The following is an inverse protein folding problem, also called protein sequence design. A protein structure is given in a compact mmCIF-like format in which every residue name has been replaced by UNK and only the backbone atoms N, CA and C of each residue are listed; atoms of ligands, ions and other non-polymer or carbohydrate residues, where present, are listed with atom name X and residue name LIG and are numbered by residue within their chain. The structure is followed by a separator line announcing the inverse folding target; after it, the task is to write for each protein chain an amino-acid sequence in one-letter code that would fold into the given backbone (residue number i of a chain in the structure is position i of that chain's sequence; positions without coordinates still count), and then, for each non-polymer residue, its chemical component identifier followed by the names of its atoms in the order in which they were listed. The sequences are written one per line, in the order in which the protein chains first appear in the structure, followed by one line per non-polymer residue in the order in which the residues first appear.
data_IF_255780457231
#
_entry.id   IF_255780457231
#
_cell.length_a   1.000
_cell.length_b   1.000
_cell.length_c   1.000
_cell.angle_alpha   90.00
_cell.angle_beta   90.00
_cell.angle_gamma   90.00
#
_symmetry.space_group_name_H-M   'P 1'
#
loop_
_entity.id
_entity.type
_entity.pdbx_description
1 polymer ?
2 non-polymer ?
3 water ?
#
# COMPACT_ATOMS: atom_id res chain seq x y z
N UNK A 3 -1.49 8.07 9.07
CA UNK A 3 -0.56 7.57 10.13
C UNK A 3 -1.26 7.33 11.45
N UNK A 4 -2.37 8.03 11.67
CA UNK A 4 -3.12 7.87 12.92
C UNK A 4 -4.62 7.88 12.63
N UNK A 5 -5.26 6.72 12.78
CA UNK A 5 -6.69 6.60 12.55
C UNK A 5 -7.32 5.51 13.42
N UNK A 6 -8.65 5.48 13.42
CA UNK A 6 -9.40 4.50 14.19
C UNK A 6 -9.94 3.40 13.28
N UNK A 7 -9.87 2.16 13.74
CA UNK A 7 -10.41 1.05 12.97
C UNK A 7 -11.77 0.76 13.59
N UNK A 8 -12.83 0.72 12.77
CA UNK A 8 -14.17 0.45 13.32
C UNK A 8 -14.49 -1.04 13.35
N UNK A 9 -14.70 -1.57 14.55
CA UNK A 9 -15.04 -2.98 14.69
C UNK A 9 -16.50 -3.11 15.12
N UNK A 10 -17.31 -3.58 14.19
CA UNK A 10 -18.74 -3.77 14.41
C UNK A 10 -19.03 -4.74 15.53
N UNK A 11 -20.02 -4.41 16.36
CA UNK A 11 -20.40 -5.26 17.48
C UNK A 11 -21.90 -5.23 17.70
N UNK A 12 -22.47 -6.36 18.08
CA UNK A 12 -23.90 -6.47 18.34
C UNK A 12 -24.12 -7.63 19.31
N UNK A 13 -24.59 -7.32 20.51
CA UNK A 13 -24.81 -8.35 21.50
C UNK A 13 -26.08 -8.27 22.31
N UNK A 14 -27.24 -8.11 21.66
CA UNK A 14 -28.50 -8.03 22.40
C UNK A 14 -29.42 -9.21 22.06
N UNK A 15 -30.43 -9.45 22.91
CA UNK A 15 -31.38 -10.52 22.68
C UNK A 15 -32.41 -10.67 23.82
N UNK A 16 -31.93 -10.88 25.04
CA UNK A 16 -32.83 -11.04 26.18
C UNK A 16 -32.66 -9.98 27.26
N UNK A 17 -32.88 -10.38 28.51
CA UNK A 17 -32.76 -9.48 29.65
C UNK A 17 -31.30 -9.09 29.85
N UNK A 18 -30.79 -8.28 28.93
CA UNK A 18 -29.39 -7.84 28.98
C UNK A 18 -29.18 -6.57 28.16
N UNK A 19 -28.79 -5.50 28.83
CA UNK A 19 -28.55 -4.23 28.18
C UNK A 19 -27.08 -3.87 28.33
N UNK A 20 -26.75 -2.59 28.17
CA UNK A 20 -25.37 -2.14 28.30
C UNK A 20 -24.82 -2.36 29.71
N UNK A 21 -24.23 -3.52 29.91
CA UNK A 21 -23.63 -3.91 31.19
C UNK A 21 -22.14 -4.11 30.88
N UNK A 22 -21.72 -3.56 29.75
CA UNK A 22 -20.34 -3.67 29.28
C UNK A 22 -19.29 -3.12 30.24
N UNK A 23 -18.04 -3.47 29.98
CA UNK A 23 -16.91 -3.01 30.78
C UNK A 23 -15.91 -2.35 29.86
N UNK A 24 -14.95 -1.64 30.44
CA UNK A 24 -13.92 -0.97 29.65
C UNK A 24 -12.54 -1.29 30.22
N UNK A 25 -12.48 -1.53 31.52
CA UNK A 25 -11.25 -1.87 32.22
C UNK A 25 -11.45 -3.14 33.02
N UNK A 26 -10.38 -3.92 33.18
CA UNK A 26 -10.45 -5.15 33.94
C UNK A 26 -10.71 -4.77 35.40
N UNK A 27 -10.31 -3.56 35.78
CA UNK A 27 -10.51 -3.06 37.13
C UNK A 27 -12.01 -2.86 37.39
N UNK A 28 -12.78 -2.62 36.32
CA UNK A 28 -14.23 -2.46 36.46
C UNK A 28 -14.79 -3.73 37.09
N UNK A 29 -13.97 -4.79 37.17
CA UNK A 29 -14.39 -6.07 37.72
C UNK A 29 -13.73 -6.49 39.03
N UNK A 30 -14.49 -7.21 39.85
CA UNK A 30 -14.01 -7.69 41.14
C UNK A 30 -13.49 -9.11 41.02
N UNK A 31 -12.22 -9.32 41.33
CA UNK A 31 -11.66 -10.66 41.27
C UNK A 31 -10.37 -10.80 42.05
N UNK A 32 -10.05 -12.03 42.49
CA UNK A 32 -8.84 -12.30 43.25
C UNK A 32 -7.66 -11.52 42.73
N UNK A 33 -7.00 -10.83 43.65
CA UNK A 33 -5.85 -10.02 43.30
C UNK A 33 -4.81 -10.80 42.52
N UNK A 34 -4.64 -12.08 42.87
CA UNK A 34 -3.66 -12.91 42.19
C UNK A 34 -4.08 -13.20 40.76
N UNK A 35 -5.36 -13.53 40.58
CA UNK A 35 -5.90 -13.83 39.26
C UNK A 35 -5.58 -12.73 38.29
N UNK A 36 -4.96 -11.68 38.81
CA UNK A 36 -4.52 -10.61 37.94
C UNK A 36 -3.13 -11.04 37.49
N UNK A 37 -3.12 -12.21 36.86
CA UNK A 37 -1.95 -12.84 36.26
C UNK A 37 -2.28 -12.40 34.83
N UNK A 38 -3.46 -11.80 34.70
CA UNK A 38 -3.99 -11.30 33.46
C UNK A 38 -3.04 -10.28 32.87
N UNK A 39 -2.46 -9.45 33.74
CA UNK A 39 -1.53 -8.43 33.28
C UNK A 39 -0.22 -9.03 32.81
N UNK A 40 0.24 -10.05 33.52
CA UNK A 40 1.48 -10.72 33.17
C UNK A 40 1.23 -11.51 31.90
N UNK A 41 -0.04 -11.79 31.62
CA UNK A 41 -0.40 -12.52 30.43
C UNK A 41 -0.50 -11.52 29.30
N UNK A 42 -0.13 -10.28 29.59
CA UNK A 42 -0.15 -9.16 28.65
C UNK A 42 -1.51 -8.69 28.20
N UNK A 43 -2.51 -8.87 29.06
CA UNK A 43 -3.85 -8.38 28.78
C UNK A 43 -3.86 -7.02 29.45
N UNK A 44 -3.83 -5.98 28.64
CA UNK A 44 -3.80 -4.62 29.15
C UNK A 44 -5.21 -4.09 29.37
N UNK A 45 -6.09 -4.29 28.39
CA UNK A 45 -7.46 -3.81 28.46
C UNK A 45 -8.35 -4.89 27.87
N UNK A 46 -9.68 -4.75 28.04
CA UNK A 46 -10.67 -5.70 27.53
C UNK A 46 -10.88 -5.56 26.03
N UNK A 47 -10.78 -6.67 25.30
CA UNK A 47 -11.01 -6.62 23.87
C UNK A 47 -12.52 -6.52 23.77
N UNK A 48 -13.04 -6.10 22.61
CA UNK A 48 -14.48 -5.96 22.39
C UNK A 48 -15.31 -7.16 22.86
N UNK A 49 -14.89 -8.36 22.45
CA UNK A 49 -15.60 -9.58 22.81
C UNK A 49 -15.59 -9.79 24.33
N UNK A 50 -14.52 -9.35 24.99
CA UNK A 50 -14.42 -9.52 26.43
C UNK A 50 -15.22 -8.49 27.20
N UNK A 51 -15.39 -7.31 26.62
CA UNK A 51 -16.13 -6.23 27.28
C UNK A 51 -17.62 -6.54 27.30
N UNK A 52 -18.07 -7.30 26.31
CA UNK A 52 -19.48 -7.62 26.20
C UNK A 52 -19.84 -9.02 26.72
N UNK A 53 -18.88 -9.93 26.71
CA UNK A 53 -19.13 -11.30 27.15
C UNK A 53 -18.80 -11.63 28.60
N UNK A 54 -17.80 -10.99 29.19
CA UNK A 54 -17.44 -11.29 30.57
C UNK A 54 -18.57 -10.97 31.56
N UNK A 55 -19.23 -9.81 31.39
CA UNK A 55 -20.31 -9.51 32.32
C UNK A 55 -21.44 -10.54 32.16
N UNK A 56 -21.77 -10.85 30.91
CA UNK A 56 -22.81 -11.82 30.62
C UNK A 56 -22.49 -13.17 31.27
N UNK A 57 -21.26 -13.63 31.06
CA UNK A 57 -20.81 -14.89 31.64
C UNK A 57 -20.88 -14.82 33.17
N UNK A 58 -20.39 -13.72 33.73
CA UNK A 58 -20.41 -13.52 35.18
C UNK A 58 -21.82 -13.51 35.77
N UNK A 59 -22.82 -13.42 34.89
CA UNK A 59 -24.22 -13.40 35.34
C UNK A 59 -24.89 -14.75 35.17
N UNK A 60 -24.09 -15.80 34.97
CA UNK A 60 -24.56 -17.17 34.81
C UNK A 60 -25.37 -17.37 33.52
N UNK A 61 -25.12 -16.52 32.52
CA UNK A 61 -25.86 -16.64 31.27
C UNK A 61 -25.18 -17.46 30.16
N UNK A 62 -25.99 -18.15 29.36
CA UNK A 62 -25.45 -18.93 28.26
C UNK A 62 -25.13 -17.94 27.16
N UNK A 63 -24.26 -18.33 26.25
CA UNK A 63 -23.84 -17.40 25.20
C UNK A 63 -23.47 -18.03 23.86
N UNK A 64 -23.85 -17.33 22.79
CA UNK A 64 -23.52 -17.73 21.43
C UNK A 64 -22.79 -16.52 20.88
N UNK A 65 -21.46 -16.59 20.91
CA UNK A 65 -20.63 -15.49 20.46
C UNK A 65 -19.91 -15.78 19.16
N UNK A 66 -20.13 -14.91 18.18
CA UNK A 66 -19.48 -15.06 16.88
C UNK A 66 -18.28 -14.14 16.91
N UNK A 67 -17.10 -14.75 16.81
CA UNK A 67 -15.86 -14.01 16.84
C UNK A 67 -14.74 -14.92 16.37
N UNK A 68 -13.82 -14.36 15.60
CA UNK A 68 -12.72 -15.15 15.09
C UNK A 68 -11.55 -15.23 16.06
N UNK A 69 -10.57 -16.04 15.69
CA UNK A 69 -9.37 -16.21 16.48
C UNK A 69 -8.66 -14.86 16.50
N UNK A 70 -8.08 -14.50 17.64
CA UNK A 70 -7.35 -13.25 17.73
C UNK A 70 -8.18 -12.06 18.16
N UNK A 71 -9.26 -12.33 18.88
CA UNK A 71 -10.16 -11.30 19.36
C UNK A 71 -10.26 -11.30 20.88
N UNK A 72 -9.51 -12.19 21.53
CA UNK A 72 -9.54 -12.26 22.98
C UNK A 72 -10.55 -13.26 23.50
N UNK A 73 -11.05 -14.10 22.61
CA UNK A 73 -12.04 -15.13 22.96
C UNK A 73 -11.66 -15.96 24.16
N UNK A 74 -10.48 -16.59 24.09
CA UNK A 74 -10.02 -17.45 25.19
C UNK A 74 -10.11 -16.77 26.55
N UNK A 75 -9.47 -15.63 26.70
CA UNK A 75 -9.52 -14.88 27.96
C UNK A 75 -10.96 -14.58 28.37
N UNK A 76 -11.79 -14.27 27.38
CA UNK A 76 -13.20 -13.96 27.65
C UNK A 76 -13.92 -15.06 28.45
N UNK A 77 -13.67 -16.32 28.14
CA UNK A 77 -14.34 -17.39 28.86
C UNK A 77 -13.55 -18.05 29.99
N UNK A 78 -12.24 -17.85 30.02
CA UNK A 78 -11.41 -18.46 31.07
C UNK A 78 -11.33 -17.58 32.32
N UNK A 79 -11.34 -16.27 32.12
CA UNK A 79 -11.23 -15.35 33.25
C UNK A 79 -12.38 -15.49 34.23
N UNK A 80 -13.63 -15.29 33.77
CA UNK A 80 -14.75 -15.42 34.70
C UNK A 80 -14.75 -16.78 35.41
N UNK A 81 -14.61 -17.84 34.63
CA UNK A 81 -14.63 -19.20 35.14
C UNK A 81 -13.50 -19.55 36.10
N UNK A 82 -12.25 -19.29 35.69
CA UNK A 82 -11.10 -19.58 36.54
C UNK A 82 -11.18 -18.78 37.85
N UNK A 83 -11.53 -17.50 37.74
CA UNK A 83 -11.63 -16.67 38.92
C UNK A 83 -12.70 -17.18 39.88
N UNK A 84 -13.80 -17.68 39.34
CA UNK A 84 -14.87 -18.21 40.17
C UNK A 84 -14.37 -19.45 40.92
N UNK A 85 -13.74 -20.38 40.19
CA UNK A 85 -13.24 -21.61 40.79
C UNK A 85 -12.16 -21.37 41.83
N UNK A 86 -11.36 -20.32 41.66
CA UNK A 86 -10.30 -20.06 42.61
C UNK A 86 -10.84 -19.43 43.89
N UNK A 87 -11.97 -18.73 43.78
CA UNK A 87 -12.58 -18.10 44.94
C UNK A 87 -13.28 -19.09 45.85
N UNK A 88 -13.17 -20.37 45.53
CA UNK A 88 -13.76 -21.43 46.33
C UNK A 88 -12.56 -22.27 46.75
N UNK A 89 -11.39 -21.76 46.38
CA UNK A 89 -10.06 -22.36 46.62
C UNK A 89 -9.98 -23.70 47.35
N UNK A 90 -9.27 -24.62 46.71
CA UNK A 90 -9.04 -25.98 47.23
C UNK A 90 -7.89 -25.96 48.24
N UNK A 97 -7.86 -43.18 39.84
CA UNK A 97 -9.09 -42.49 40.21
C UNK A 97 -9.65 -41.63 39.08
N UNK A 98 -10.98 -41.57 39.02
CA UNK A 98 -11.70 -40.81 38.01
C UNK A 98 -11.70 -39.30 38.27
N UNK A 99 -11.43 -38.53 37.23
CA UNK A 99 -11.41 -37.07 37.31
C UNK A 99 -12.82 -36.51 37.22
N UNK A 100 -13.05 -35.38 37.87
CA UNK A 100 -14.37 -34.73 37.85
C UNK A 100 -14.20 -33.24 37.62
N UNK A 101 -13.93 -32.84 36.36
CA UNK A 101 -13.75 -31.42 36.00
C UNK A 101 -14.96 -30.60 36.44
N UNK A 102 -14.73 -29.36 36.82
CA UNK A 102 -15.82 -28.48 37.22
C UNK A 102 -16.20 -27.64 36.00
N UNK A 103 -15.25 -27.57 35.07
CA UNK A 103 -15.37 -26.82 33.85
C UNK A 103 -14.79 -27.63 32.70
N UNK A 104 -15.44 -27.56 31.54
CA UNK A 104 -14.98 -28.27 30.35
C UNK A 104 -14.96 -27.31 29.19
N UNK A 105 -13.89 -27.38 28.40
CA UNK A 105 -13.76 -26.56 27.21
C UNK A 105 -13.55 -27.55 26.07
N UNK A 106 -14.40 -27.48 25.05
CA UNK A 106 -14.25 -28.37 23.91
C UNK A 106 -13.61 -27.61 22.75
N UNK A 107 -12.55 -28.20 22.21
CA UNK A 107 -11.81 -27.60 21.10
C UNK A 107 -11.75 -28.60 19.97
N UNK A 108 -11.56 -28.11 18.74
CA UNK A 108 -11.47 -28.89 17.51
C UNK A 108 -10.18 -29.67 17.32
N UNK A 109 -9.06 -29.04 17.63
CA UNK A 109 -7.74 -29.64 17.45
C UNK A 109 -6.89 -29.65 18.71
N UNK A 110 -5.86 -30.49 18.69
CA UNK A 110 -4.95 -30.57 19.82
C UNK A 110 -4.22 -29.24 19.97
N UNK A 111 -3.96 -28.56 18.84
CA UNK A 111 -3.28 -27.26 18.86
C UNK A 111 -4.08 -26.25 19.67
N UNK A 112 -5.36 -26.08 19.35
CA UNK A 112 -6.17 -25.15 20.10
C UNK A 112 -6.25 -25.57 21.55
N UNK A 113 -6.49 -26.86 21.77
CA UNK A 113 -6.59 -27.41 23.12
C UNK A 113 -5.37 -27.10 23.97
N UNK A 114 -4.18 -27.19 23.35
CA UNK A 114 -2.95 -26.92 24.07
C UNK A 114 -2.82 -25.44 24.38
N UNK A 115 -3.15 -24.59 23.41
CA UNK A 115 -3.09 -23.15 23.60
C UNK A 115 -4.01 -22.72 24.74
N UNK A 116 -5.20 -23.31 24.79
CA UNK A 116 -6.16 -22.99 25.85
C UNK A 116 -5.67 -23.45 27.21
N UNK A 117 -5.04 -24.62 27.26
CA UNK A 117 -4.51 -25.14 28.52
C UNK A 117 -3.44 -24.16 29.00
N UNK A 118 -2.62 -23.68 28.07
CA UNK A 118 -1.57 -22.75 28.40
C UNK A 118 -2.09 -21.43 28.98
N UNK A 119 -3.13 -20.85 28.37
CA UNK A 119 -3.68 -19.59 28.89
C UNK A 119 -4.21 -19.85 30.28
N UNK A 120 -4.93 -20.96 30.43
CA UNK A 120 -5.50 -21.30 31.72
C UNK A 120 -4.40 -21.38 32.77
N UNK A 121 -3.27 -21.98 32.38
CA UNK A 121 -2.16 -22.11 33.30
C UNK A 121 -1.65 -20.73 33.67
N UNK A 122 -1.51 -19.85 32.68
CA UNK A 122 -1.06 -18.49 32.89
C UNK A 122 -1.98 -17.78 33.88
N UNK A 123 -3.27 -17.97 33.71
CA UNK A 123 -4.25 -17.35 34.59
C UNK A 123 -4.27 -18.01 35.95
N UNK A 124 -3.78 -19.25 36.02
CA UNK A 124 -3.78 -20.02 37.26
C UNK A 124 -2.52 -19.91 38.09
N UNK A 125 -1.50 -19.24 37.55
CA UNK A 125 -0.24 -19.11 38.28
C UNK A 125 -0.38 -18.83 39.77
N UNK A 126 0.33 -19.63 40.57
CA UNK A 126 0.31 -19.47 42.01
C UNK A 126 -1.10 -19.59 42.57
N UNK A 127 -1.84 -20.55 42.05
CA UNK A 127 -3.21 -20.81 42.46
C UNK A 127 -3.33 -22.32 42.58
N UNK A 128 -4.33 -22.80 43.33
CA UNK A 128 -4.55 -24.24 43.52
C UNK A 128 -5.23 -24.90 42.31
N UNK A 129 -5.59 -24.12 41.30
CA UNK A 129 -6.27 -24.65 40.13
C UNK A 129 -5.46 -25.66 39.34
N UNK A 130 -6.10 -26.77 39.01
CA UNK A 130 -5.47 -27.83 38.25
C UNK A 130 -6.13 -27.90 36.88
N UNK A 131 -5.38 -27.59 35.84
CA UNK A 131 -5.93 -27.65 34.49
C UNK A 131 -5.38 -28.88 33.79
N UNK A 132 -6.23 -29.54 33.02
CA UNK A 132 -5.81 -30.73 32.26
C UNK A 132 -6.28 -30.62 30.83
N UNK A 133 -5.61 -31.36 29.95
CA UNK A 133 -5.97 -31.37 28.54
C UNK A 133 -5.97 -32.81 28.04
N UNK A 134 -6.90 -33.10 27.12
CA UNK A 134 -7.03 -34.41 26.54
C UNK A 134 -7.29 -34.27 25.04
N UNK A 135 -6.50 -34.96 24.23
CA UNK A 135 -6.69 -34.88 22.78
C UNK A 135 -6.24 -36.14 22.05
N UNK A 136 -6.89 -36.41 20.93
CA UNK A 136 -6.56 -37.56 20.13
C UNK A 136 -5.09 -37.53 19.77
N UNK A 137 -4.48 -38.71 19.76
CA UNK A 137 -3.07 -38.78 19.43
C UNK A 137 -2.37 -39.81 20.30
N UNK A 138 -1.07 -39.58 20.51
CA UNK A 138 -0.25 -40.51 21.30
C UNK A 138 0.23 -39.89 22.60
N UNK A 139 -0.50 -40.13 23.69
CA UNK A 139 -0.12 -39.60 24.99
C UNK A 139 -0.96 -40.19 26.13
N UNK A 140 -0.32 -41.01 26.97
CA UNK A 140 -1.00 -41.64 28.10
C UNK A 140 -0.63 -40.90 29.39
N UNK A 141 0.20 -39.87 29.24
CA UNK A 141 0.57 -39.04 30.37
C UNK A 141 -0.65 -38.21 30.69
N UNK A 142 -1.57 -38.15 29.73
CA UNK A 142 -2.82 -37.43 29.89
C UNK A 142 -3.65 -38.20 30.91
N UNK A 143 -3.43 -39.51 30.92
CA UNK A 143 -4.14 -40.40 31.82
C UNK A 143 -3.72 -40.10 33.25
N UNK A 144 -2.41 -39.96 33.45
CA UNK A 144 -1.85 -39.68 34.76
C UNK A 144 -2.19 -38.26 35.23
N UNK A 145 -2.18 -37.31 34.31
CA UNK A 145 -2.52 -35.93 34.64
C UNK A 145 -3.95 -35.94 35.16
N UNK A 146 -4.75 -36.78 34.52
CA UNK A 146 -6.15 -36.93 34.88
C UNK A 146 -6.27 -37.68 36.20
N UNK A 147 -5.41 -38.67 36.40
CA UNK A 147 -5.43 -39.42 37.65
C UNK A 147 -4.96 -38.50 38.78
N UNK A 148 -3.98 -37.65 38.49
CA UNK A 148 -3.44 -36.74 39.49
C UNK A 148 -4.46 -35.68 39.81
N UNK A 149 -3.96 -34.46 40.02
CA UNK A 149 -4.81 -33.33 40.30
C UNK A 149 -5.99 -33.42 39.32
N UNK A 150 -7.01 -34.15 39.74
CA UNK A 150 -8.20 -34.33 38.92
C UNK A 150 -8.73 -32.97 38.54
N UNK A 151 -7.96 -32.29 37.70
CA UNK A 151 -8.26 -30.96 37.23
C UNK A 151 -9.67 -30.46 37.47
N UNK A 152 -9.73 -29.18 37.79
CA UNK A 152 -10.98 -28.49 38.02
C UNK A 152 -11.42 -28.02 36.64
N UNK A 153 -10.46 -27.94 35.73
CA UNK A 153 -10.69 -27.46 34.37
C UNK A 153 -10.03 -28.38 33.35
N UNK A 154 -10.81 -28.78 32.35
CA UNK A 154 -10.39 -29.68 31.30
C UNK A 154 -10.56 -29.08 29.90
N UNK A 155 -9.57 -29.28 29.05
CA UNK A 155 -9.63 -28.82 27.68
C UNK A 155 -9.49 -30.10 26.88
N UNK A 156 -10.41 -30.35 25.96
CA UNK A 156 -10.36 -31.57 25.20
C UNK A 156 -11.04 -31.50 23.85
N UNK A 157 -10.76 -32.49 23.02
CA UNK A 157 -11.38 -32.62 21.71
C UNK A 157 -12.52 -33.60 21.99
N UNK A 158 -13.67 -33.44 21.33
CA UNK A 158 -14.84 -34.29 21.52
C UNK A 158 -14.64 -35.81 21.48
N UNK A 159 -13.83 -36.27 20.54
CA UNK A 159 -13.59 -37.70 20.41
C UNK A 159 -12.82 -38.31 21.58
N UNK A 160 -11.71 -37.69 21.94
CA UNK A 160 -10.92 -38.24 23.05
C UNK A 160 -11.67 -38.13 24.37
N UNK A 161 -12.45 -37.07 24.56
CA UNK A 161 -13.20 -36.93 25.80
C UNK A 161 -14.10 -38.17 25.91
N UNK A 162 -14.84 -38.45 24.85
CA UNK A 162 -15.72 -39.62 24.83
C UNK A 162 -14.96 -40.91 25.20
N UNK A 163 -13.77 -41.08 24.63
CA UNK A 163 -12.93 -42.25 24.92
C UNK A 163 -12.64 -42.35 26.41
N UNK A 164 -12.25 -41.21 26.99
CA UNK A 164 -11.93 -41.13 28.42
C UNK A 164 -13.15 -41.32 29.28
N UNK A 165 -14.29 -40.82 28.81
CA UNK A 165 -15.55 -40.97 29.55
C UNK A 165 -15.98 -42.43 29.52
N UNK A 166 -15.95 -43.02 28.34
CA UNK A 166 -16.34 -44.42 28.16
C UNK A 166 -15.40 -45.37 28.90
N UNK A 167 -14.17 -44.93 29.15
CA UNK A 167 -13.19 -45.75 29.86
C UNK A 167 -13.22 -45.41 31.35
N UNK A 168 -14.21 -44.63 31.75
CA UNK A 168 -14.38 -44.22 33.14
C UNK A 168 -13.15 -43.48 33.69
N UNK A 169 -12.41 -42.81 32.82
CA UNK A 169 -11.24 -42.06 33.25
C UNK A 169 -11.68 -40.65 33.65
N UNK A 170 -12.78 -40.21 33.06
CA UNK A 170 -13.31 -38.88 33.33
C UNK A 170 -14.82 -38.85 33.44
N UNK A 171 -15.31 -38.16 34.47
CA UNK A 171 -16.74 -38.01 34.69
C UNK A 171 -17.07 -36.53 34.64
N UNK A 172 -18.23 -36.21 34.08
CA UNK A 172 -18.71 -34.83 33.97
C UNK A 172 -19.90 -34.59 34.88
N UNK A 173 -20.06 -35.43 35.88
CA UNK A 173 -21.20 -35.31 36.79
C UNK A 173 -21.14 -34.07 37.67
N UNK A 174 -20.02 -33.37 37.66
CA UNK A 174 -19.89 -32.15 38.46
C UNK A 174 -19.49 -30.97 37.58
N UNK A 175 -19.56 -31.17 36.27
CA UNK A 175 -19.18 -30.12 35.32
C UNK A 175 -20.34 -29.16 35.13
N UNK A 176 -20.18 -27.96 35.64
CA UNK A 176 -21.23 -26.95 35.55
C UNK A 176 -20.93 -25.84 34.56
N UNK A 177 -19.71 -25.82 34.04
CA UNK A 177 -19.33 -24.80 33.07
C UNK A 177 -18.74 -25.43 31.84
N UNK A 178 -19.41 -25.25 30.71
CA UNK A 178 -18.91 -25.82 29.48
C UNK A 178 -18.85 -24.79 28.37
N UNK A 179 -17.76 -24.88 27.60
CA UNK A 179 -17.49 -23.97 26.49
C UNK A 179 -17.14 -24.76 25.24
N UNK A 180 -17.75 -24.41 24.11
CA UNK A 180 -17.43 -25.08 22.84
C UNK A 180 -16.68 -24.03 22.03
N UNK A 181 -15.37 -24.16 21.95
CA UNK A 181 -14.57 -23.20 21.21
C UNK A 181 -14.45 -23.64 19.75
N UNK A 182 -14.62 -22.69 18.84
CA UNK A 182 -14.57 -22.94 17.41
C UNK A 182 -15.60 -24.02 17.08
N UNK A 183 -16.83 -23.80 17.54
CA UNK A 183 -17.92 -24.74 17.32
C UNK A 183 -18.07 -25.15 15.87
N UNK A 184 -18.03 -24.17 14.97
CA UNK A 184 -18.17 -24.47 13.55
C UNK A 184 -17.12 -25.46 13.08
N UNK A 185 -15.91 -25.29 13.56
CA UNK A 185 -14.82 -26.18 13.18
C UNK A 185 -15.09 -27.60 13.64
N UNK A 186 -15.69 -27.75 14.82
CA UNK A 186 -15.98 -29.07 15.35
C UNK A 186 -17.05 -29.80 14.55
N UNK A 187 -18.08 -29.08 14.12
CA UNK A 187 -19.14 -29.72 13.33
C UNK A 187 -18.57 -30.13 11.99
N UNK A 188 -17.81 -29.24 11.37
CA UNK A 188 -17.19 -29.53 10.08
C UNK A 188 -16.36 -30.80 10.14
N UNK A 189 -15.64 -30.96 11.24
CA UNK A 189 -14.78 -32.13 11.45
C UNK A 189 -15.60 -33.38 11.80
N UNK A 190 -16.91 -33.21 11.96
CA UNK A 190 -17.78 -34.34 12.26
C UNK A 190 -17.88 -34.73 13.73
N UNK A 191 -17.80 -33.74 14.62
CA UNK A 191 -17.86 -33.99 16.05
C UNK A 191 -19.23 -33.83 16.70
N UNK A 192 -20.23 -33.48 15.93
CA UNK A 192 -21.56 -33.32 16.50
C UNK A 192 -22.03 -34.53 17.31
N UNK A 193 -21.73 -35.76 16.83
CA UNK A 193 -22.17 -36.93 17.60
C UNK A 193 -21.58 -36.91 19.00
N UNK A 194 -20.27 -36.64 19.06
CA UNK A 194 -19.55 -36.60 20.32
C UNK A 194 -20.07 -35.48 21.22
N UNK A 195 -20.25 -34.29 20.65
CA UNK A 195 -20.74 -33.16 21.41
C UNK A 195 -22.14 -33.42 21.95
N UNK A 196 -22.99 -34.05 21.14
CA UNK A 196 -24.34 -34.38 21.58
C UNK A 196 -24.23 -35.36 22.74
N UNK A 197 -23.33 -36.34 22.59
CA UNK A 197 -23.11 -37.34 23.60
C UNK A 197 -22.63 -36.71 24.91
N UNK A 198 -21.56 -35.93 24.81
CA UNK A 198 -20.97 -35.26 25.96
C UNK A 198 -21.97 -34.34 26.65
N UNK A 199 -22.67 -33.54 25.85
CA UNK A 199 -23.63 -32.60 26.39
C UNK A 199 -24.91 -33.17 26.95
N UNK A 200 -25.59 -34.03 26.19
CA UNK A 200 -26.85 -34.58 26.66
C UNK A 200 -26.88 -36.03 27.11
N UNK A 201 -25.77 -36.74 27.00
CA UNK A 201 -25.77 -38.14 27.41
C UNK A 201 -24.63 -38.55 28.33
N UNK A 202 -24.15 -37.64 29.17
CA UNK A 202 -23.05 -37.99 30.07
C UNK A 202 -23.23 -37.59 31.53
N UNK A 203 -24.49 -37.50 31.96
CA UNK A 203 -24.83 -37.15 33.34
C UNK A 203 -24.27 -35.82 33.82
N UNK A 204 -23.87 -34.97 32.87
CA UNK A 204 -23.35 -33.66 33.19
C UNK A 204 -24.53 -32.86 33.74
N UNK A 205 -24.31 -32.10 34.82
CA UNK A 205 -25.38 -31.28 35.43
C UNK A 205 -26.14 -30.52 34.36
N UNK A 206 -27.47 -30.48 34.47
CA UNK A 206 -28.28 -29.79 33.47
C UNK A 206 -29.15 -28.66 34.01
N UNK A 207 -29.84 -27.97 33.10
CA UNK A 207 -30.70 -26.87 33.49
C UNK A 207 -29.96 -25.71 34.10
N UNK A 208 -30.53 -25.12 35.14
CA UNK A 208 -29.92 -23.97 35.80
C UNK A 208 -28.60 -24.34 36.46
N UNK A 209 -28.24 -25.62 36.42
CA UNK A 209 -27.01 -26.13 37.02
C UNK A 209 -25.82 -26.12 36.08
N UNK A 210 -26.06 -25.77 34.82
CA UNK A 210 -25.01 -25.72 33.81
C UNK A 210 -25.08 -24.43 33.01
N UNK A 211 -23.93 -23.87 32.71
CA UNK A 211 -23.85 -22.67 31.90
C UNK A 211 -23.07 -23.06 30.66
N UNK A 212 -23.71 -22.94 29.50
CA UNK A 212 -23.09 -23.29 28.23
C UNK A 212 -22.76 -22.07 27.39
N UNK A 213 -21.51 -21.99 26.92
CA UNK A 213 -21.04 -20.88 26.10
C UNK A 213 -20.53 -21.40 24.76
N UNK A 214 -20.90 -20.72 23.68
CA UNK A 214 -20.48 -21.13 22.34
C UNK A 214 -19.78 -20.02 21.57
N UNK A 215 -18.63 -20.36 20.98
CA UNK A 215 -17.84 -19.42 20.20
C UNK A 215 -17.59 -19.97 18.81
N UNK A 216 -17.93 -19.18 17.80
CA UNK A 216 -17.74 -19.57 16.40
C UNK A 216 -17.45 -18.33 15.57
N UNK A 217 -16.52 -18.45 14.63
CA UNK A 217 -16.18 -17.32 13.76
C UNK A 217 -17.29 -17.13 12.74
N UNK A 218 -17.93 -18.25 12.40
CA UNK A 218 -19.02 -18.23 11.45
C UNK A 218 -20.31 -18.67 12.16
N UNK A 219 -21.45 -18.38 11.54
CA UNK A 219 -22.74 -18.73 12.11
C UNK A 219 -23.67 -19.45 11.12
N UNK A 220 -23.25 -20.63 10.63
CA UNK A 220 -24.04 -21.43 9.67
C UNK A 220 -25.39 -21.82 10.26
N UNK A 221 -26.16 -22.61 9.52
CA UNK A 221 -27.47 -23.07 9.98
C UNK A 221 -27.25 -24.12 11.07
N UNK A 222 -26.27 -25.00 10.85
CA UNK A 222 -25.95 -26.07 11.79
C UNK A 222 -25.55 -25.50 13.16
N UNK A 223 -24.77 -24.42 13.15
CA UNK A 223 -24.37 -23.80 14.41
C UNK A 223 -25.57 -23.09 15.04
N UNK A 224 -26.49 -22.62 14.20
CA UNK A 224 -27.69 -21.96 14.68
C UNK A 224 -28.54 -23.02 15.37
N UNK A 225 -28.50 -24.25 14.87
CA UNK A 225 -29.27 -25.35 15.46
C UNK A 225 -28.64 -25.79 16.77
N UNK A 226 -27.34 -26.11 16.71
CA UNK A 226 -26.57 -26.55 17.88
C UNK A 226 -26.93 -25.62 19.03
N UNK A 227 -26.89 -24.34 18.72
CA UNK A 227 -27.21 -23.28 19.65
C UNK A 227 -28.64 -23.42 20.16
N UNK A 228 -29.56 -23.77 19.27
CA UNK A 228 -30.96 -23.93 19.66
C UNK A 228 -31.13 -25.13 20.58
N UNK A 229 -30.43 -26.21 20.28
CA UNK A 229 -30.53 -27.41 21.09
C UNK A 229 -29.83 -27.31 22.44
N UNK A 230 -28.75 -26.54 22.49
CA UNK A 230 -27.96 -26.50 23.71
C UNK A 230 -27.93 -25.30 24.64
N UNK A 231 -28.20 -24.10 24.13
CA UNK A 231 -28.17 -22.92 24.99
C UNK A 231 -29.56 -22.59 25.49
N UNK A 232 -29.62 -21.88 26.62
CA UNK A 232 -30.89 -21.49 27.21
C UNK A 232 -30.98 -19.99 27.30
N UNK A 233 -32.00 -19.39 26.69
CA UNK A 233 -32.18 -17.94 26.72
C UNK A 233 -30.79 -17.32 26.58
N UNK A 234 -30.10 -17.76 25.53
CA UNK A 234 -28.75 -17.30 25.32
C UNK A 234 -28.65 -15.88 24.79
N UNK A 235 -27.52 -15.26 25.08
CA UNK A 235 -27.24 -13.91 24.64
C UNK A 235 -26.42 -14.04 23.37
N UNK A 236 -26.86 -13.38 22.30
CA UNK A 236 -26.13 -13.45 21.05
C UNK A 236 -25.32 -12.19 20.82
N UNK A 237 -24.02 -12.37 20.67
CA UNK A 237 -23.13 -11.25 20.42
C UNK A 237 -22.16 -11.59 19.29
N UNK A 238 -21.91 -10.59 18.45
CA UNK A 238 -21.01 -10.76 17.33
C UNK A 238 -20.01 -9.62 17.31
N UNK A 239 -18.79 -9.94 16.94
CA UNK A 239 -17.73 -8.97 16.89
C UNK A 239 -17.11 -9.07 15.51
N UNK A 240 -17.14 -7.97 14.78
CA UNK A 240 -16.59 -7.95 13.44
C UNK A 240 -17.59 -8.34 12.37
N UNK B 6 30.68 46.76 -20.04
CA UNK B 6 31.23 47.37 -21.28
C UNK B 6 30.19 47.40 -22.41
N UNK B 7 29.38 46.36 -22.48
CA UNK B 7 28.31 46.25 -23.47
C UNK B 7 27.14 45.52 -22.81
N UNK B 8 26.17 46.28 -22.28
CA UNK B 8 24.98 45.74 -21.62
C UNK B 8 23.91 45.26 -22.60
N UNK B 9 23.38 44.07 -22.33
CA UNK B 9 22.33 43.50 -23.14
C UNK B 9 21.02 43.55 -22.35
N UNK B 10 20.04 44.23 -22.91
CA UNK B 10 18.74 44.38 -22.29
C UNK B 10 18.00 43.05 -22.17
N UNK B 11 17.64 42.67 -20.94
CA UNK B 11 16.91 41.42 -20.72
C UNK B 11 15.61 41.65 -19.98
N UNK B 12 14.54 41.02 -20.45
CA UNK B 12 13.22 41.16 -19.85
C UNK B 12 12.53 39.83 -19.66
N UNK B 13 11.91 39.65 -18.50
CA UNK B 13 11.24 38.39 -18.22
C UNK B 13 9.91 38.46 -17.50
N UNK B 14 8.79 38.61 -18.23
CA UNK B 14 7.48 38.66 -17.57
C UNK B 14 6.84 37.26 -17.53
N UNK B 15 6.36 36.87 -16.35
CA UNK B 15 5.69 35.57 -16.19
C UNK B 15 5.32 35.27 -14.73
N UNK B 16 4.52 34.23 -14.54
CA UNK B 16 4.05 33.83 -13.22
C UNK B 16 5.15 33.20 -12.37
N UNK B 17 4.98 33.32 -11.05
CA UNK B 17 5.93 32.76 -10.09
C UNK B 17 7.35 32.66 -10.61
N UNK B 18 7.93 33.81 -10.96
CA UNK B 18 9.31 33.86 -11.46
C UNK B 18 9.96 35.17 -11.07
N UNK B 19 11.03 35.10 -10.26
CA UNK B 19 11.73 36.30 -9.80
C UNK B 19 13.19 36.42 -10.24
N UNK B 20 14.10 35.98 -9.38
CA UNK B 20 15.53 36.05 -9.66
C UNK B 20 16.20 34.69 -9.57
N UNK B 21 15.58 33.69 -10.18
CA UNK B 21 16.11 32.33 -10.20
C UNK B 21 17.30 32.34 -11.17
N UNK B 22 17.71 33.55 -11.55
CA UNK B 22 18.83 33.77 -12.46
C UNK B 22 20.15 33.32 -11.84
N UNK B 23 20.99 32.68 -12.65
CA UNK B 23 22.29 32.21 -12.17
C UNK B 23 23.42 32.86 -12.95
N UNK B 24 24.61 32.87 -12.36
CA UNK B 24 25.76 33.51 -12.98
C UNK B 24 26.91 32.60 -13.44
N UNK B 25 26.98 31.40 -12.86
CA UNK B 25 28.02 30.45 -13.22
C UNK B 25 27.39 29.11 -13.52
N UNK B 26 28.08 28.29 -14.30
CA UNK B 26 27.57 26.98 -14.66
C UNK B 26 27.59 25.97 -13.53
N UNK B 27 28.59 26.04 -12.66
CA UNK B 27 28.64 25.10 -11.56
C UNK B 27 27.59 25.49 -10.52
N UNK B 28 26.87 26.56 -10.80
CA UNK B 28 25.82 27.04 -9.92
C UNK B 28 24.59 26.15 -10.15
N UNK B 29 24.75 25.18 -11.04
CA UNK B 29 23.67 24.24 -11.36
C UNK B 29 24.17 22.81 -11.15
N UNK B 30 23.27 21.92 -10.73
CA UNK B 30 23.62 20.53 -10.47
C UNK B 30 23.74 19.65 -11.71
N UNK B 31 24.72 19.92 -12.54
CA UNK B 31 24.94 19.10 -13.72
C UNK B 31 25.70 17.87 -13.26
N UNK B 32 25.53 16.75 -13.95
CA UNK B 32 26.24 15.53 -13.54
C UNK B 32 27.72 15.82 -13.32
N UNK B 33 28.54 15.36 -14.25
CA UNK B 33 29.97 15.56 -14.13
C UNK B 33 30.57 15.43 -15.52
N UNK B 34 30.24 14.33 -16.20
CA UNK B 34 30.71 14.09 -17.54
C UNK B 34 30.15 15.26 -18.36
N UNK B 35 28.92 15.62 -18.02
CA UNK B 35 28.20 16.69 -18.68
C UNK B 35 29.03 17.95 -18.90
N UNK B 36 30.17 18.04 -18.23
CA UNK B 36 31.01 19.19 -18.44
C UNK B 36 31.83 19.00 -19.72
N UNK B 37 31.07 18.60 -20.74
CA UNK B 37 31.56 18.44 -22.09
C UNK B 37 31.42 19.90 -22.51
N UNK B 38 30.63 20.62 -21.71
CA UNK B 38 30.33 22.03 -21.88
C UNK B 38 31.63 22.80 -21.86
N UNK B 39 32.48 22.45 -20.90
CA UNK B 39 33.77 23.10 -20.77
C UNK B 39 34.57 22.84 -22.03
N UNK B 40 34.60 21.57 -22.46
CA UNK B 40 35.32 21.21 -23.66
C UNK B 40 34.67 21.80 -24.90
N UNK B 41 33.39 22.16 -24.78
CA UNK B 41 32.65 22.75 -25.89
C UNK B 41 32.89 24.24 -25.94
N UNK B 42 33.88 24.70 -25.18
CA UNK B 42 34.25 26.11 -25.11
C UNK B 42 33.23 27.06 -24.51
N UNK B 43 32.44 26.56 -23.58
CA UNK B 43 31.46 27.38 -22.87
C UNK B 43 32.10 27.67 -21.50
N UNK B 44 32.46 28.92 -21.25
CA UNK B 44 33.08 29.30 -19.98
C UNK B 44 32.04 29.79 -18.99
N UNK B 45 31.33 30.87 -19.34
CA UNK B 45 30.31 31.43 -18.46
C UNK B 45 28.94 31.49 -19.13
N UNK B 46 27.86 31.42 -18.34
CA UNK B 46 26.49 31.48 -18.87
C UNK B 46 26.17 32.77 -19.61
N UNK B 47 25.62 32.64 -20.82
CA UNK B 47 25.24 33.80 -21.61
C UNK B 47 23.91 34.27 -21.06
N UNK B 48 23.52 35.51 -21.39
CA UNK B 48 22.25 36.05 -20.90
C UNK B 48 21.04 35.11 -21.03
N UNK B 49 20.84 34.47 -22.18
CA UNK B 49 19.68 33.59 -22.28
C UNK B 49 19.85 32.40 -21.39
N UNK B 50 21.09 31.99 -21.18
CA UNK B 50 21.38 30.84 -20.33
C UNK B 50 21.19 31.21 -18.87
N UNK B 51 21.59 32.42 -18.50
CA UNK B 51 21.45 32.85 -17.11
C UNK B 51 19.99 32.96 -16.70
N UNK B 52 19.13 33.32 -17.65
CA UNK B 52 17.71 33.50 -17.40
C UNK B 52 16.81 32.34 -17.80
N UNK B 53 17.16 31.64 -18.88
CA UNK B 53 16.34 30.53 -19.36
C UNK B 53 16.59 29.14 -18.75
N UNK B 54 17.82 28.82 -18.39
CA UNK B 54 18.04 27.48 -17.83
C UNK B 54 17.36 27.22 -16.49
N UNK B 55 17.37 28.20 -15.58
CA UNK B 55 16.72 27.97 -14.28
C UNK B 55 15.24 27.65 -14.51
N UNK B 56 14.61 28.48 -15.32
CA UNK B 56 13.20 28.32 -15.65
C UNK B 56 12.93 26.94 -16.25
N UNK B 57 13.86 26.43 -17.05
CA UNK B 57 13.68 25.11 -17.64
C UNK B 57 13.79 24.04 -16.56
N UNK B 58 14.78 24.18 -15.68
CA UNK B 58 14.97 23.23 -14.59
C UNK B 58 13.74 23.27 -13.70
N UNK B 59 13.14 24.45 -13.57
CA UNK B 59 11.94 24.62 -12.75
C UNK B 59 10.72 24.10 -13.51
N UNK B 60 10.96 23.30 -14.54
CA UNK B 60 9.92 22.70 -15.36
C UNK B 60 8.92 23.66 -15.99
N UNK B 61 9.33 24.91 -16.18
CA UNK B 61 8.44 25.90 -16.77
C UNK B 61 8.49 26.00 -18.30
N UNK B 62 7.33 26.25 -18.90
CA UNK B 62 7.24 26.44 -20.34
C UNK B 62 7.92 27.78 -20.60
N UNK B 63 8.45 27.99 -21.81
CA UNK B 63 9.13 29.25 -22.07
C UNK B 63 9.01 29.76 -23.50
N UNK B 64 8.90 31.09 -23.62
CA UNK B 64 8.84 31.76 -24.92
C UNK B 64 10.00 32.74 -24.88
N UNK B 65 11.08 32.37 -25.55
CA UNK B 65 12.29 33.18 -25.55
C UNK B 65 12.59 33.82 -26.89
N UNK B 66 12.91 35.10 -26.83
CA UNK B 66 13.26 35.85 -28.00
C UNK B 66 14.75 36.06 -27.88
N UNK B 67 15.51 35.29 -28.65
CA UNK B 67 16.96 35.37 -28.67
C UNK B 67 17.41 35.07 -30.10
N UNK B 68 18.25 35.94 -30.64
CA UNK B 68 18.75 35.77 -31.98
C UNK B 68 19.83 34.71 -32.00
N UNK B 69 20.36 34.42 -33.19
CA UNK B 69 21.44 33.45 -33.32
C UNK B 69 22.72 34.04 -32.70
N UNK B 70 23.57 33.16 -32.16
CA UNK B 70 24.81 33.60 -31.55
C UNK B 70 24.67 34.15 -30.14
N UNK B 71 23.63 33.70 -29.44
CA UNK B 71 23.36 34.16 -28.09
C UNK B 71 23.59 33.04 -27.08
N UNK B 72 23.61 31.80 -27.57
CA UNK B 72 23.79 30.63 -26.72
C UNK B 72 22.48 29.87 -26.52
N UNK B 73 21.52 30.09 -27.42
CA UNK B 73 20.21 29.43 -27.34
C UNK B 73 20.25 27.90 -27.34
N UNK B 74 21.15 27.32 -28.12
CA UNK B 74 21.20 25.87 -28.19
C UNK B 74 21.63 25.25 -26.88
N UNK B 75 22.64 25.84 -26.26
CA UNK B 75 23.15 25.35 -24.99
C UNK B 75 22.08 25.57 -23.91
N UNK B 76 21.36 26.69 -24.03
CA UNK B 76 20.31 27.05 -23.07
C UNK B 76 19.29 25.94 -22.86
N UNK B 77 18.93 25.20 -23.91
CA UNK B 77 17.96 24.14 -23.73
C UNK B 77 18.59 22.77 -23.70
N UNK B 78 19.61 22.55 -24.54
CA UNK B 78 20.25 21.25 -24.55
C UNK B 78 20.88 20.92 -23.20
N UNK B 79 21.47 21.91 -22.56
CA UNK B 79 22.10 21.67 -21.28
C UNK B 79 21.15 21.08 -20.22
N UNK B 80 20.08 21.81 -19.88
CA UNK B 80 19.13 21.31 -18.87
C UNK B 80 18.54 19.96 -19.26
N UNK B 81 18.09 19.88 -20.50
CA UNK B 81 17.47 18.68 -21.03
C UNK B 81 18.36 17.46 -21.05
N UNK B 82 19.47 17.54 -21.77
CA UNK B 82 20.37 16.39 -21.87
C UNK B 82 20.84 15.92 -20.50
N UNK B 83 21.15 16.87 -19.63
CA UNK B 83 21.59 16.54 -18.29
C UNK B 83 20.52 15.78 -17.55
N UNK B 84 19.27 16.18 -17.75
CA UNK B 84 18.15 15.53 -17.09
C UNK B 84 17.95 14.13 -17.66
N UNK B 85 18.03 14.02 -18.99
CA UNK B 85 17.84 12.74 -19.64
C UNK B 85 18.88 11.72 -19.18
N UNK B 86 20.15 12.08 -19.36
CA UNK B 86 21.24 11.20 -18.98
C UNK B 86 21.18 10.85 -17.51
N UNK B 87 20.44 11.63 -16.73
CA UNK B 87 20.31 11.35 -15.31
C UNK B 87 19.12 10.45 -14.99
N UNK B 88 17.98 10.69 -15.63
CA UNK B 88 16.80 9.85 -15.38
C UNK B 88 16.93 8.55 -16.16
N UNK B 89 18.03 7.83 -15.92
CA UNK B 89 18.30 6.56 -16.60
C UNK B 89 18.81 6.85 -18.01
N UNK B 90 18.22 6.18 -19.00
CA UNK B 90 18.62 6.38 -20.40
C UNK B 90 18.84 7.85 -20.69
N UNK B 95 15.48 -2.77 -29.07
CA UNK B 95 15.08 -1.66 -29.91
C UNK B 95 13.88 -2.02 -30.76
N UNK B 96 13.06 -1.02 -31.05
CA UNK B 96 11.87 -1.23 -31.84
C UNK B 96 12.11 -0.77 -33.28
N UNK B 97 11.05 -0.76 -34.07
CA UNK B 97 11.14 -0.31 -35.44
C UNK B 97 10.55 1.10 -35.43
N UNK B 98 10.04 1.47 -34.26
CA UNK B 98 9.45 2.79 -34.02
C UNK B 98 10.33 3.52 -33.01
N UNK B 99 10.63 4.79 -33.29
CA UNK B 99 11.47 5.55 -32.39
C UNK B 99 10.60 6.27 -31.37
N UNK B 100 11.03 6.28 -30.12
CA UNK B 100 10.31 6.96 -29.06
C UNK B 100 11.23 7.93 -28.33
N UNK B 101 11.54 9.07 -28.96
CA UNK B 101 12.42 10.12 -28.42
C UNK B 101 11.79 10.75 -27.19
N UNK B 102 12.63 11.04 -26.19
CA UNK B 102 12.14 11.66 -24.97
C UNK B 102 12.26 13.18 -25.13
N UNK B 103 13.05 13.58 -26.12
CA UNK B 103 13.24 15.00 -26.41
C UNK B 103 13.14 15.22 -27.91
N UNK B 104 12.39 16.25 -28.28
CA UNK B 104 12.22 16.59 -29.67
C UNK B 104 12.54 18.05 -29.90
N UNK B 105 13.53 18.33 -30.73
CA UNK B 105 13.89 19.70 -31.05
C UNK B 105 13.53 19.91 -32.50
N UNK B 106 12.65 20.87 -32.76
CA UNK B 106 12.22 21.19 -34.12
C UNK B 106 12.99 22.36 -34.69
N UNK B 107 13.30 22.25 -35.97
CA UNK B 107 14.03 23.29 -36.68
C UNK B 107 13.43 23.45 -38.07
N UNK B 108 13.61 24.62 -38.67
CA UNK B 108 13.07 24.88 -40.01
C UNK B 108 13.94 24.39 -41.18
N UNK B 109 15.25 24.29 -40.97
CA UNK B 109 16.14 23.86 -42.04
C UNK B 109 17.04 22.71 -41.67
N UNK B 110 17.57 22.04 -42.68
CA UNK B 110 18.47 20.94 -42.41
C UNK B 110 19.76 21.45 -41.76
N UNK B 111 20.17 22.66 -42.11
CA UNK B 111 21.38 23.21 -41.52
C UNK B 111 21.24 23.35 -40.01
N UNK B 112 20.25 24.08 -39.56
CA UNK B 112 20.08 24.24 -38.12
C UNK B 112 19.96 22.86 -37.46
N UNK B 113 19.14 21.99 -38.05
CA UNK B 113 18.96 20.65 -37.52
C UNK B 113 20.28 19.92 -37.33
N UNK B 114 21.17 20.02 -38.31
CA UNK B 114 22.47 19.35 -38.23
C UNK B 114 23.34 19.97 -37.14
N UNK B 115 23.27 21.29 -37.01
CA UNK B 115 24.05 21.98 -35.99
C UNK B 115 23.56 21.62 -34.57
N UNK B 116 22.25 21.62 -34.39
CA UNK B 116 21.69 21.26 -33.10
C UNK B 116 22.12 19.84 -32.77
N UNK B 117 22.05 18.96 -33.76
CA UNK B 117 22.46 17.56 -33.57
C UNK B 117 23.90 17.51 -33.08
N UNK B 118 24.78 18.20 -33.80
CA UNK B 118 26.20 18.26 -33.46
C UNK B 118 26.44 18.74 -32.05
N UNK B 119 25.65 19.72 -31.61
CA UNK B 119 25.81 20.26 -30.28
C UNK B 119 25.40 19.19 -29.26
N UNK B 120 24.29 18.52 -29.54
CA UNK B 120 23.83 17.48 -28.64
C UNK B 120 24.95 16.44 -28.47
N UNK B 121 25.43 15.92 -29.59
CA UNK B 121 26.50 14.92 -29.58
C UNK B 121 27.62 15.42 -28.68
N UNK B 122 28.04 16.64 -28.95
CA UNK B 122 29.10 17.31 -28.21
C UNK B 122 28.84 17.31 -26.71
N UNK B 123 27.62 17.67 -26.31
CA UNK B 123 27.23 17.72 -24.91
C UNK B 123 27.06 16.33 -24.32
N UNK B 124 26.99 15.32 -25.18
CA UNK B 124 26.75 13.96 -24.72
C UNK B 124 27.89 12.95 -24.87
N UNK B 125 29.12 13.41 -25.06
CA UNK B 125 30.25 12.49 -25.19
C UNK B 125 30.38 11.73 -23.88
N UNK B 126 30.77 10.46 -23.96
CA UNK B 126 30.93 9.62 -22.76
C UNK B 126 29.60 9.57 -22.01
N UNK B 127 28.54 9.45 -22.79
CA UNK B 127 27.19 9.39 -22.27
C UNK B 127 26.39 8.40 -23.11
N UNK B 128 25.40 7.74 -22.50
CA UNK B 128 24.56 6.77 -23.24
C UNK B 128 23.54 7.47 -24.14
N UNK B 129 23.50 8.79 -24.08
CA UNK B 129 22.54 9.54 -24.88
C UNK B 129 22.81 9.36 -26.36
N UNK B 130 21.78 8.94 -27.09
CA UNK B 130 21.85 8.76 -28.52
C UNK B 130 20.99 9.86 -29.13
N UNK B 131 21.56 10.59 -30.08
CA UNK B 131 20.82 11.67 -30.74
C UNK B 131 20.56 11.32 -32.19
N UNK B 132 19.47 11.84 -32.72
CA UNK B 132 19.12 11.60 -34.11
C UNK B 132 18.66 12.87 -34.76
N UNK B 133 18.65 12.85 -36.09
CA UNK B 133 18.24 13.99 -36.88
C UNK B 133 17.39 13.54 -38.04
N UNK B 134 16.40 14.35 -38.37
CA UNK B 134 15.50 14.05 -39.47
C UNK B 134 15.14 15.33 -40.21
N UNK B 135 15.27 15.31 -41.52
CA UNK B 135 14.95 16.49 -42.34
C UNK B 135 14.63 16.08 -43.76
N UNK B 136 13.96 16.98 -44.48
CA UNK B 136 13.56 16.73 -45.86
C UNK B 136 14.65 16.35 -46.84
N UNK B 137 14.24 15.78 -47.97
CA UNK B 137 15.20 15.36 -48.98
C UNK B 137 15.87 14.07 -48.55
N UNK B 138 15.72 13.77 -47.26
CA UNK B 138 16.25 12.59 -46.57
C UNK B 138 16.82 11.45 -47.41
N UNK B 139 17.88 10.83 -46.89
CA UNK B 139 18.55 9.73 -47.56
C UNK B 139 17.91 8.38 -47.20
N UNK B 140 16.97 8.42 -46.25
CA UNK B 140 16.28 7.21 -45.77
C UNK B 140 17.18 6.46 -44.81
N UNK B 141 18.48 6.70 -44.92
CA UNK B 141 19.47 6.07 -44.05
C UNK B 141 19.12 6.52 -42.63
N UNK B 142 18.43 7.66 -42.55
CA UNK B 142 18.02 8.22 -41.28
C UNK B 142 16.98 7.31 -40.64
N UNK B 143 16.11 6.73 -41.47
CA UNK B 143 15.08 5.83 -40.98
C UNK B 143 15.76 4.59 -40.39
N UNK B 144 17.04 4.43 -40.73
CA UNK B 144 17.84 3.32 -40.24
C UNK B 144 18.79 3.91 -39.19
N UNK B 145 18.49 5.11 -38.73
CA UNK B 145 19.32 5.79 -37.75
C UNK B 145 18.61 5.95 -36.41
N UNK B 146 17.31 6.24 -36.45
CA UNK B 146 16.56 6.40 -35.20
C UNK B 146 16.04 5.05 -34.68
N UNK B 147 15.48 4.24 -35.58
CA UNK B 147 14.96 2.93 -35.20
C UNK B 147 15.99 2.19 -34.34
N UNK B 148 17.06 1.74 -34.97
CA UNK B 148 18.12 1.04 -34.27
C UNK B 148 18.75 1.98 -33.25
N UNK B 149 19.16 1.45 -32.11
CA UNK B 149 19.75 2.25 -31.04
C UNK B 149 18.83 3.46 -30.85
N UNK B 150 17.57 3.16 -30.51
CA UNK B 150 16.59 4.20 -30.31
C UNK B 150 17.16 5.46 -29.69
N UNK B 151 17.08 6.57 -30.43
CA UNK B 151 17.59 7.84 -29.94
C UNK B 151 16.66 8.42 -28.90
N UNK B 152 17.24 9.18 -27.98
CA UNK B 152 16.49 9.81 -26.91
C UNK B 152 16.22 11.26 -27.27
N UNK B 153 17.15 11.84 -28.03
CA UNK B 153 17.07 13.23 -28.44
C UNK B 153 16.85 13.27 -29.95
N UNK B 154 15.75 13.88 -30.37
CA UNK B 154 15.44 13.97 -31.79
C UNK B 154 15.42 15.42 -32.28
N UNK B 155 16.22 15.69 -33.31
CA UNK B 155 16.27 17.02 -33.90
C UNK B 155 15.67 16.83 -35.27
N UNK B 156 14.67 17.63 -35.63
CA UNK B 156 14.08 17.45 -36.96
C UNK B 156 13.28 18.61 -37.53
N UNK B 157 13.07 18.52 -38.84
CA UNK B 157 12.28 19.46 -39.62
C UNK B 157 10.82 19.03 -39.45
N UNK B 158 9.87 19.98 -39.39
CA UNK B 158 8.46 19.64 -39.21
C UNK B 158 7.80 18.74 -40.25
N UNK B 159 7.92 19.11 -41.52
CA UNK B 159 7.31 18.33 -42.58
C UNK B 159 7.79 16.89 -42.65
N UNK B 160 9.08 16.70 -42.43
CA UNK B 160 9.67 15.37 -42.49
C UNK B 160 9.22 14.56 -41.28
N UNK B 161 9.20 15.21 -40.12
CA UNK B 161 8.80 14.54 -38.89
C UNK B 161 7.40 13.98 -39.02
N UNK B 162 6.47 14.81 -39.46
CA UNK B 162 5.08 14.41 -39.65
C UNK B 162 5.00 13.13 -40.46
N UNK B 163 5.64 13.14 -41.63
CA UNK B 163 5.61 11.97 -42.49
C UNK B 163 6.12 10.74 -41.77
N UNK B 164 7.18 10.90 -40.98
CA UNK B 164 7.72 9.77 -40.23
C UNK B 164 6.77 9.34 -39.15
N UNK B 165 5.97 10.29 -38.66
CA UNK B 165 5.00 9.99 -37.62
C UNK B 165 3.80 9.27 -38.24
N UNK B 166 3.37 9.72 -39.42
CA UNK B 166 2.24 9.10 -40.09
C UNK B 166 2.55 7.67 -40.55
N UNK B 167 3.83 7.32 -40.62
CA UNK B 167 4.22 5.97 -41.01
C UNK B 167 4.63 5.15 -39.81
N UNK B 168 4.31 5.66 -38.63
CA UNK B 168 4.64 5.00 -37.37
C UNK B 168 6.10 4.60 -37.31
N UNK B 169 6.98 5.44 -37.81
CA UNK B 169 8.40 5.16 -37.73
C UNK B 169 8.87 5.91 -36.49
N UNK B 170 8.22 7.04 -36.23
CA UNK B 170 8.53 7.86 -35.07
C UNK B 170 7.26 8.11 -34.26
N UNK B 171 7.41 8.10 -32.94
CA UNK B 171 6.27 8.33 -32.06
C UNK B 171 6.68 9.27 -30.93
N UNK B 172 5.84 10.26 -30.65
CA UNK B 172 6.13 11.24 -29.63
C UNK B 172 5.45 10.90 -28.30
N UNK B 173 4.78 9.75 -28.27
CA UNK B 173 4.08 9.30 -27.08
C UNK B 173 4.87 9.46 -25.79
N UNK B 174 6.14 9.08 -25.82
CA UNK B 174 6.97 9.15 -24.63
C UNK B 174 7.86 10.37 -24.58
N UNK B 175 7.71 11.25 -25.56
CA UNK B 175 8.53 12.46 -25.61
C UNK B 175 8.10 13.42 -24.51
N UNK B 176 9.07 13.83 -23.67
CA UNK B 176 8.80 14.76 -22.59
C UNK B 176 9.01 16.20 -23.01
N UNK B 177 10.12 16.46 -23.71
CA UNK B 177 10.45 17.82 -24.14
C UNK B 177 10.28 18.09 -25.63
N UNK B 178 9.76 19.27 -25.93
CA UNK B 178 9.56 19.72 -27.31
C UNK B 178 10.10 21.13 -27.40
N UNK B 179 11.05 21.35 -28.30
CA UNK B 179 11.63 22.66 -28.46
C UNK B 179 11.48 23.09 -29.90
N UNK B 180 10.93 24.28 -30.09
CA UNK B 180 10.75 24.84 -31.41
C UNK B 180 11.81 25.92 -31.52
N UNK B 181 12.90 25.62 -32.22
CA UNK B 181 13.97 26.58 -32.40
C UNK B 181 13.69 27.38 -33.68
N UNK B 182 13.75 28.70 -33.56
CA UNK B 182 13.46 29.60 -34.69
C UNK B 182 12.00 29.40 -35.14
N UNK B 183 11.09 29.28 -34.16
CA UNK B 183 9.66 29.11 -34.42
C UNK B 183 9.30 30.22 -35.40
N UNK B 184 10.18 31.19 -35.39
CA UNK B 184 10.18 32.39 -36.22
C UNK B 184 10.09 32.01 -37.70
N UNK B 185 11.19 31.46 -38.19
CA UNK B 185 11.32 31.03 -39.58
C UNK B 185 10.37 29.87 -39.87
N UNK B 186 10.16 29.04 -38.87
CA UNK B 186 9.29 27.87 -39.00
C UNK B 186 7.93 28.27 -39.55
N UNK B 187 7.27 29.21 -38.88
CA UNK B 187 5.95 29.65 -39.34
C UNK B 187 5.99 30.34 -40.70
N UNK B 188 7.07 31.06 -40.98
CA UNK B 188 7.20 31.73 -42.26
C UNK B 188 7.38 30.77 -43.43
N UNK B 189 7.84 29.57 -43.12
CA UNK B 189 8.03 28.56 -44.14
C UNK B 189 6.76 27.71 -44.27
N UNK B 190 5.74 28.06 -43.48
CA UNK B 190 4.45 27.36 -43.52
C UNK B 190 4.33 26.09 -42.71
N UNK B 191 5.11 25.96 -41.65
CA UNK B 191 5.09 24.76 -40.82
C UNK B 191 4.12 24.78 -39.65
N UNK B 192 3.25 25.78 -39.59
CA UNK B 192 2.28 25.91 -38.50
C UNK B 192 1.44 24.64 -38.44
N UNK B 193 0.79 24.26 -39.56
CA UNK B 193 -0.03 23.05 -39.55
C UNK B 193 0.69 21.82 -39.00
N UNK B 194 1.84 21.49 -39.59
CA UNK B 194 2.60 20.32 -39.14
C UNK B 194 3.09 20.47 -37.70
N UNK B 195 3.19 21.70 -37.20
CA UNK B 195 3.62 21.91 -35.82
C UNK B 195 2.44 21.55 -34.91
N UNK B 196 1.26 21.99 -35.29
CA UNK B 196 0.07 21.70 -34.50
C UNK B 196 -0.04 20.20 -34.35
N UNK B 197 0.11 19.48 -35.46
CA UNK B 197 0.02 18.03 -35.44
C UNK B 197 1.09 17.41 -34.54
N UNK B 198 2.31 17.92 -34.64
CA UNK B 198 3.38 17.40 -33.81
C UNK B 198 3.05 17.56 -32.32
N UNK B 199 2.64 18.76 -31.93
CA UNK B 199 2.25 19.04 -30.55
C UNK B 199 1.14 18.11 -30.08
N UNK B 200 0.15 17.91 -30.93
CA UNK B 200 -0.96 17.06 -30.57
C UNK B 200 -0.50 15.63 -30.36
N UNK B 201 0.35 15.14 -31.26
CA UNK B 201 0.86 13.78 -31.19
C UNK B 201 1.62 13.52 -29.89
N UNK B 202 2.18 14.57 -29.31
CA UNK B 202 2.95 14.42 -28.08
C UNK B 202 2.18 14.83 -26.83
N UNK B 203 0.89 15.14 -26.98
CA UNK B 203 0.11 15.54 -25.81
C UNK B 203 -1.18 14.76 -25.61
N UNK B 204 -1.11 13.44 -25.81
CA UNK B 204 -2.24 12.57 -25.59
C UNK B 204 -2.22 12.36 -24.07
N UNK B 205 -3.34 11.92 -23.49
CA UNK B 205 -3.32 11.72 -22.04
C UNK B 205 -2.21 10.73 -21.63
N UNK B 206 -1.59 10.99 -20.49
CA UNK B 206 -0.52 10.14 -19.97
C UNK B 206 -0.01 10.68 -18.64
N UNK B 207 0.92 9.95 -18.03
CA UNK B 207 1.49 10.37 -16.76
C UNK B 207 2.82 11.09 -16.90
N UNK B 208 3.16 11.50 -18.12
CA UNK B 208 4.41 12.21 -18.37
C UNK B 208 4.23 13.73 -18.29
N UNK B 209 5.19 14.40 -17.64
CA UNK B 209 5.15 15.84 -17.52
C UNK B 209 5.88 16.46 -18.70
N UNK B 210 5.10 16.90 -19.69
CA UNK B 210 5.64 17.50 -20.88
C UNK B 210 6.06 18.93 -20.61
N UNK B 211 7.05 19.40 -21.37
CA UNK B 211 7.57 20.75 -21.23
C UNK B 211 7.85 21.29 -22.63
N UNK B 212 7.29 22.44 -22.95
CA UNK B 212 7.46 23.04 -24.26
C UNK B 212 8.26 24.34 -24.18
N UNK B 213 9.22 24.48 -25.09
CA UNK B 213 10.04 25.67 -25.10
C UNK B 213 10.06 26.24 -26.51
N UNK B 214 9.97 27.55 -26.60
CA UNK B 214 9.98 28.23 -27.89
C UNK B 214 11.03 29.33 -27.91
N UNK B 215 11.81 29.35 -28.99
CA UNK B 215 12.85 30.34 -29.20
C UNK B 215 12.58 31.04 -30.53
N UNK B 216 12.66 32.36 -30.56
CA UNK B 216 12.40 33.08 -31.80
C UNK B 216 13.12 34.41 -31.80
N UNK B 217 13.80 34.71 -32.89
CA UNK B 217 14.52 35.97 -33.01
C UNK B 217 13.57 37.18 -32.98
N UNK B 218 12.35 36.98 -33.45
CA UNK B 218 11.34 38.03 -33.48
C UNK B 218 10.05 37.55 -32.81
N UNK B 219 9.18 38.50 -32.47
CA UNK B 219 7.93 38.18 -31.82
C UNK B 219 6.72 38.78 -32.56
N UNK B 220 6.52 38.37 -33.83
CA UNK B 220 5.40 38.84 -34.67
C UNK B 220 4.06 38.33 -34.15
N UNK B 221 2.98 38.85 -34.72
CA UNK B 221 1.63 38.47 -34.32
C UNK B 221 1.48 36.96 -34.39
N UNK B 222 2.00 36.36 -35.47
CA UNK B 222 1.91 34.92 -35.67
C UNK B 222 2.56 34.10 -34.54
N UNK B 223 3.68 34.60 -34.01
CA UNK B 223 4.36 33.88 -32.95
C UNK B 223 3.60 34.06 -31.65
N UNK B 224 3.12 35.27 -31.40
CA UNK B 224 2.34 35.54 -30.21
C UNK B 224 1.23 34.51 -30.11
N UNK B 225 0.62 34.20 -31.26
CA UNK B 225 -0.46 33.22 -31.29
C UNK B 225 0.05 31.81 -31.05
N UNK B 226 1.27 31.53 -31.52
CA UNK B 226 1.86 30.21 -31.36
C UNK B 226 2.06 29.90 -29.88
N UNK B 227 2.71 30.83 -29.18
CA UNK B 227 2.98 30.69 -27.76
C UNK B 227 1.66 30.51 -27.00
N UNK B 228 0.71 31.41 -27.24
CA UNK B 228 -0.59 31.38 -26.58
C UNK B 228 -1.30 30.07 -26.89
N UNK B 229 -1.12 29.59 -28.10
CA UNK B 229 -1.72 28.34 -28.54
C UNK B 229 -1.19 27.11 -27.79
N UNK B 230 0.12 27.01 -27.63
CA UNK B 230 0.67 25.83 -26.99
C UNK B 230 1.52 25.99 -25.73
N UNK B 231 1.68 27.21 -25.21
CA UNK B 231 2.46 27.37 -23.99
C UNK B 231 1.57 27.59 -22.78
N UNK B 232 2.01 27.06 -21.65
CA UNK B 232 1.27 27.12 -20.38
C UNK B 232 1.93 28.04 -19.36
N UNK B 233 1.18 29.01 -18.86
CA UNK B 233 1.68 29.94 -17.85
C UNK B 233 3.18 30.07 -18.08
N UNK B 234 3.52 30.59 -19.25
CA UNK B 234 4.91 30.70 -19.65
C UNK B 234 5.69 31.95 -19.27
N UNK B 235 7.00 31.78 -19.33
CA UNK B 235 7.95 32.83 -19.04
C UNK B 235 8.28 33.49 -20.38
N UNK B 236 7.88 34.73 -20.55
CA UNK B 236 8.18 35.42 -21.78
C UNK B 236 9.46 36.19 -21.54
N UNK B 237 10.51 35.84 -22.26
CA UNK B 237 11.78 36.53 -22.08
C UNK B 237 12.43 36.94 -23.39
N UNK B 238 12.93 38.16 -23.41
CA UNK B 238 13.60 38.71 -24.58
C UNK B 238 15.03 39.07 -24.21
N UNK B 239 15.97 38.72 -25.07
CA UNK B 239 17.37 39.01 -24.81
C UNK B 239 17.88 39.89 -25.96
N UNK B 240 18.26 41.12 -25.65
CA UNK B 240 18.76 42.03 -26.66
C UNK B 240 17.67 42.82 -27.38
N UNK B 241 18.05 43.44 -28.51
CA UNK B 241 17.19 44.25 -29.39
C UNK B 241 17.51 45.75 -29.28
#
# INVERSE_FOLDING_TARGET
FDKYDSIPVSVTGPDYSATNVIENFDELKLDPTIRNNILLASYQRPTPIQKNAIPAILEHRDIMACAQTGSGKTAAFLIPIINHLVCQDLNQQRYSKTAYPKCLILAPTRELAIQILSESQKFSLNTPLRSCVVYGGADTHSQIREVQMGCHLLVATPGRLVDFIEKNKISLEFCKYIVLDEADRMLDMGFEPQIRKIIEESNMPSGINRQTLMFSATFPKEIQKLAADFLYNYIFMTVGRVGSTSDSIKQEI
FDKYDSIPVSVTGPDYSATNVIENFDELKLDPTIRNNILLASYQRPTPIQKNAIPAILEHRDIMACAQTGSGKTAAFLIPIINHLVCQDLNQQRYSKTAYPKCLILAPTRELAIQILSESQKFSLNTPLRSCVVYGGADTHSQIREVQMGCHLLVATPGRLVDFIEKNKISLEFCKYIVLDEADRMLDMGFEPQIRKIIEESNMPSGINRQTLMFSATFPKEIQKLAADFLYNYIFMTVGRVGSTSDSIKQEI
#
